data_IF_494664862545
#
_entry.id   IF_494664862545
#
_cell.length_a   1.000
_cell.length_b   1.000
_cell.length_c   1.000
_cell.angle_alpha   90.00
_cell.angle_beta   90.00
_cell.angle_gamma   90.00
#
_symmetry.space_group_name_H-M   'P 1'
#
loop_
_entity.id
_entity.type
_entity.pdbx_description
1 polymer ?
#
# COMPACT_ATOMS: atom_id res chain seq x y z
N UNK A 1 8.34 5.06 -20.54
CA UNK A 1 7.57 4.47 -20.36
C UNK A 1 5.99 5.17 -20.51
N UNK A 2 4.70 4.67 -20.93
CA UNK A 2 4.24 5.66 -21.01
C UNK A 2 2.93 5.03 -20.22
N UNK A 3 2.44 5.92 -19.42
CA UNK A 3 1.03 5.45 -18.89
C UNK A 3 -0.16 6.35 -19.00
N UNK A 4 -1.18 6.24 -18.00
CA UNK A 4 -1.99 7.79 -17.85
C UNK A 4 -1.82 7.98 -16.02
N UNK A 5 -2.14 9.82 -16.32
CA UNK A 5 -1.64 10.08 -15.13
C UNK A 5 -3.31 9.25 -14.19
N UNK A 6 -2.83 8.82 -13.42
CA UNK A 6 -3.92 8.46 -11.86
C UNK A 6 -4.68 9.28 -11.62
N UNK A 7 -4.86 10.81 -11.55
CA UNK A 7 -5.96 11.46 -11.06
C UNK A 7 -6.48 12.33 -12.00
N UNK A 8 -5.97 12.45 -13.46
CA UNK A 8 -6.56 13.30 -14.63
C UNK A 8 -6.54 12.68 -15.29
N UNK A 9 -6.25 11.21 -15.70
CA UNK A 9 -6.12 10.75 -16.37
C UNK A 9 -5.65 10.82 -18.11
N UNK A 10 -5.12 12.12 -18.14
CA UNK A 10 -3.76 12.52 -18.93
C UNK A 10 -2.77 11.64 -19.54
N UNK A 11 -2.28 11.73 -20.36
CA UNK A 11 -0.69 11.10 -21.11
C UNK A 11 0.20 11.31 -20.06
N UNK A 12 1.28 10.53 -19.96
CA UNK A 12 2.72 10.74 -19.05
C UNK A 12 3.67 9.57 -19.69
N UNK A 13 4.55 10.35 -19.46
CA UNK A 13 5.84 9.84 -19.97
C UNK A 13 7.40 9.34 -19.16
N UNK A 14 7.74 8.33 -18.39
CA UNK A 14 8.74 8.29 -17.31
C UNK A 14 9.86 9.26 -18.35
N UNK A 15 10.21 9.30 -19.30
CA UNK A 15 11.34 9.99 -20.41
C UNK A 15 11.12 11.64 -20.21
N UNK A 16 9.81 12.47 -19.87
CA UNK A 16 9.41 13.65 -20.11
C UNK A 16 9.35 14.32 -18.85
N UNK A 17 8.41 13.22 -18.04
CA UNK A 17 7.37 14.06 -17.42
C UNK A 17 8.20 13.93 -15.80
N UNK A 18 8.78 14.92 -15.18
CA UNK A 18 9.63 14.79 -14.07
C UNK A 18 8.54 13.81 -12.61
N UNK A 19 7.37 14.34 -13.00
CA UNK A 19 6.94 13.78 -11.66
C UNK A 19 6.22 12.10 -12.49
N UNK A 20 6.62 11.82 -13.27
CA UNK A 20 5.92 10.51 -13.31
C UNK A 20 5.92 9.30 -12.43
N UNK A 21 4.74 8.91 -12.00
CA UNK A 21 3.46 8.84 -12.85
C UNK A 21 2.16 9.80 -13.26
N UNK A 22 2.29 10.80 -12.66
CA UNK A 22 1.65 12.19 -12.96
C UNK A 22 2.31 12.91 -13.39
N UNK A 23 1.06 13.54 -14.22
CA UNK A 23 1.21 14.51 -15.60
C UNK A 23 1.95 16.14 -15.33
N UNK A 24 1.76 16.35 -13.51
CA UNK A 24 2.51 17.80 -13.07
C UNK A 24 2.53 17.49 -11.80
N UNK A 25 3.51 18.32 -11.29
CA UNK A 25 3.47 18.07 -9.68
C UNK A 25 1.88 18.11 -8.73
N UNK A 26 1.36 19.47 -9.20
CA UNK A 26 -0.23 19.80 -9.00
C UNK A 26 -1.39 18.12 -8.44
N UNK A 27 -0.94 16.95 -9.51
CA UNK A 27 -1.61 15.92 -9.55
C UNK A 27 -0.56 15.00 -8.37
N UNK A 28 0.82 14.80 -8.25
CA UNK A 28 0.87 14.30 -7.31
C UNK A 28 0.75 15.01 -5.56
N UNK A 29 0.40 16.20 -5.98
CA UNK A 29 0.50 16.92 -4.19
C UNK A 29 -1.24 16.71 -4.17
N UNK A 30 -2.43 16.00 -5.04
CA UNK A 30 -3.55 15.96 -4.80
C UNK A 30 -3.47 14.69 -5.08
N UNK A 31 -3.03 13.74 -5.06
CA UNK A 31 -3.05 11.85 -4.65
C UNK A 31 -2.02 11.80 -3.33
N UNK A 32 -0.86 12.91 -2.58
CA UNK A 32 -1.23 12.58 -1.59
C UNK A 32 -2.16 13.44 -0.59
N UNK A 33 -2.85 14.21 -0.74
CA UNK A 33 -3.86 14.72 -0.46
C UNK A 33 -4.78 13.67 0.07
N UNK A 34 -5.06 12.75 -0.90
CA UNK A 34 -6.35 11.85 -1.06
C UNK A 34 -5.91 10.48 -0.04
N UNK A 35 -4.50 10.07 -0.13
CA UNK A 35 -4.20 9.04 1.04
C UNK A 35 -3.98 9.86 2.55
N UNK A 36 -3.66 11.11 2.67
CA UNK A 36 -3.72 12.14 3.91
C UNK A 36 -5.28 12.11 4.42
N UNK A 37 -6.34 12.02 3.75
CA UNK A 37 -7.39 12.32 3.15
C UNK A 37 -8.44 10.85 3.93
N UNK A 38 -7.47 10.12 3.76
CA UNK A 38 -7.97 8.51 3.79
C UNK A 38 -9.07 8.24 2.85
N UNK A 39 -9.05 8.84 1.63
CA UNK A 39 -10.00 8.70 0.41
C UNK A 39 -9.93 7.74 -0.02
N UNK A 40 -8.86 6.86 -0.07
CA UNK A 40 -8.03 5.49 -0.78
C UNK A 40 -8.85 4.39 0.16
N UNK A 41 -9.54 3.62 0.16
CA UNK A 41 -10.41 2.48 1.12
C UNK A 41 -10.23 1.59 0.13
N UNK A 42 -9.92 0.78 0.61
CA UNK A 42 -9.96 -0.94 0.38
C UNK A 42 -11.89 -1.50 0.91
N UNK A 43 -12.26 -1.92 0.45
CA UNK A 43 -13.49 -1.93 0.95
C UNK A 43 -13.62 -3.36 1.66
N UNK A 44 -12.75 -4.29 1.10
CA UNK A 44 -13.08 -5.49 1.58
C UNK A 44 -11.80 -6.01 2.30
N UNK A 45 -11.89 -6.80 3.73
CA UNK A 45 -11.21 -7.37 4.81
C UNK A 45 -10.69 -8.32 4.14
N UNK A 46 -8.81 -8.53 4.57
CA UNK A 46 -8.31 -9.52 3.64
C UNK A 46 -8.16 -10.80 4.41
N UNK A 47 -9.16 -11.06 5.28
CA UNK A 47 -9.63 -12.43 5.47
C UNK A 47 -11.13 -12.25 5.62
N UNK A 48 -12.03 -13.60 5.39
CA UNK A 48 -13.09 -13.59 5.79
C UNK A 48 -12.98 -14.02 7.68
N UNK A 49 -14.31 -13.36 8.07
CA UNK A 49 -14.20 -13.01 9.80
C UNK A 49 -14.81 -14.25 10.36
N UNK A 50 -14.82 -15.38 9.65
CA UNK A 50 -15.30 -17.06 10.54
C UNK A 50 -13.56 -17.61 9.93
N UNK A 51 -12.79 -17.20 8.88
CA UNK A 51 -11.18 -18.01 9.14
C UNK A 51 -10.03 -17.24 9.98
N UNK A 52 -10.91 -16.00 10.64
CA UNK A 52 -10.07 -15.32 11.24
C UNK A 52 -9.96 -15.87 12.94
N UNK A 53 -11.05 -16.50 13.10
CA UNK A 53 -11.63 -16.71 14.62
C UNK A 53 -10.72 -18.50 14.76
N UNK A 54 -10.38 -19.25 13.91
CA UNK A 54 -10.22 -20.51 14.01
C UNK A 54 -8.57 -20.72 13.58
N UNK A 55 -7.81 -19.26 12.84
CA UNK A 55 -6.54 -19.16 12.74
C UNK A 55 -5.87 -18.73 13.66
N UNK A 56 -5.07 -19.33 14.11
CA UNK A 56 -3.77 -18.45 15.02
C UNK A 56 -3.08 -17.66 14.56
N UNK A 57 -2.98 -16.27 15.40
CA UNK A 57 -2.54 -15.22 15.31
C UNK A 57 -0.71 -15.52 14.59
N UNK A 58 -0.49 -15.78 13.52
CA UNK A 58 0.52 -16.53 12.91
C UNK A 58 1.41 -15.72 12.03
N UNK A 59 1.12 -14.18 11.72
CA UNK A 59 1.42 -13.52 10.64
C UNK A 59 2.66 -12.15 11.26
N UNK A 60 2.36 -11.80 12.23
CA UNK A 60 2.81 -10.58 12.75
C UNK A 60 3.23 -10.77 14.16
N UNK A 61 2.89 -11.86 15.12
CA UNK A 61 4.00 -11.82 16.20
C UNK A 61 5.48 -13.29 15.04
N UNK A 62 6.11 -12.31 14.34
CA UNK A 62 7.64 -13.09 13.93
C UNK A 62 8.50 -12.81 14.92
N UNK A 63 9.04 -14.23 15.42
CA UNK A 63 9.98 -14.69 15.76
C UNK A 63 10.93 -13.63 16.55
N UNK A 64 10.56 -12.97 17.59
CA UNK A 64 11.56 -12.31 18.65
C UNK A 64 11.55 -12.67 19.97
N UNK A 65 11.09 -13.76 20.28
CA UNK A 65 11.01 -14.87 21.87
C UNK A 65 11.38 -16.00 21.53
N UNK A 66 12.35 -16.32 20.65
CA UNK A 66 13.54 -17.34 19.98
C UNK A 66 14.88 -17.21 21.46
N UNK A 67 14.33 -16.34 22.33
CA UNK A 67 15.91 -16.36 23.47
C UNK A 67 16.08 -17.59 23.81
N UNK A 68 17.06 -17.92 23.85
CA UNK A 68 18.00 -19.28 24.22
C UNK A 68 17.20 -19.84 25.13
N UNK A 69 16.82 -21.37 25.11
CA UNK A 69 17.20 -21.93 26.49
C UNK A 69 17.06 -23.15 25.78
N UNK A 70 18.53 -23.93 25.39
CA UNK A 70 19.02 -25.15 25.10
C UNK A 70 19.97 -25.72 26.10
N UNK A 71 19.90 -25.63 27.52
CA UNK A 71 20.14 -26.84 28.50
C UNK A 71 19.60 -27.85 29.19
N UNK A 72 20.09 -28.76 28.33
CA UNK A 72 20.63 -29.97 29.09
C UNK A 72 21.12 -31.24 28.31
#
# INVERSE_FOLDING_TARGET
MKHKCPICKAETDSEVHADFPFCSERCRMRDLGNWASEKYRVSEPIFDEEEAIEGERKTILLDLDKSDDHES
#
